data_IF_106859488509
#
_entry.id   IF_106859488509
#
_cell.length_a   1.000
_cell.length_b   1.000
_cell.length_c   1.000
_cell.angle_alpha   90.00
_cell.angle_beta   90.00
_cell.angle_gamma   90.00
#
_symmetry.space_group_name_H-M   'P 1'
#
loop_
_entity.id
_entity.type
_entity.pdbx_description
1 polymer ?
#
# COMPACT_ATOMS: atom_id res chain seq x y z
N UNK A 1 -23.51 -5.69 24.60
CA UNK A 1 -21.94 -6.16 24.09
C UNK A 1 -21.61 -5.73 22.44
N UNK A 2 -20.57 -5.61 22.40
CA UNK A 2 -20.45 -4.94 20.64
C UNK A 2 -20.35 -6.36 19.92
N UNK A 3 -20.62 -6.29 19.00
CA UNK A 3 -20.46 -7.48 18.19
C UNK A 3 -18.93 -7.56 17.95
N UNK A 4 -18.18 -9.01 18.28
CA UNK A 4 -16.68 -8.78 18.08
C UNK A 4 -15.96 -9.22 16.79
N UNK A 5 -17.40 -9.53 16.08
CA UNK A 5 -16.68 -9.89 14.08
C UNK A 5 -16.91 -8.44 13.76
N UNK A 6 -17.89 -7.44 14.16
CA UNK A 6 -17.97 -5.93 13.71
C UNK A 6 -16.31 -5.29 14.26
N UNK A 7 -15.99 -5.57 15.34
CA UNK A 7 -14.65 -5.37 16.01
C UNK A 7 -13.05 -5.84 14.72
N UNK A 8 -13.46 -7.14 14.06
CA UNK A 8 -12.92 -7.40 13.70
C UNK A 8 -12.28 -6.88 11.90
N UNK A 9 -13.30 -6.47 11.78
CA UNK A 9 -13.39 -5.94 10.32
C UNK A 9 -13.29 -4.35 10.68
N UNK A 10 -13.52 -3.99 11.78
CA UNK A 10 -13.20 -2.41 11.75
C UNK A 10 -11.67 -2.20 12.04
N UNK A 11 -10.80 -3.15 12.49
CA UNK A 11 -9.79 -3.47 12.39
C UNK A 11 -8.55 -3.54 10.70
N UNK A 12 -9.61 -4.52 9.96
CA UNK A 12 -9.25 -4.31 8.62
C UNK A 12 -9.43 -3.28 7.67
N UNK A 13 -10.57 -2.67 8.51
CA UNK A 13 -10.74 -0.99 7.52
C UNK A 13 -9.80 0.00 7.64
N UNK A 14 -8.67 -0.70 8.65
CA UNK A 14 -7.79 0.35 9.57
C UNK A 14 -6.45 0.02 8.42
N UNK A 15 -6.32 -1.17 7.57
CA UNK A 15 -5.62 -1.72 7.00
C UNK A 15 -5.26 -0.65 6.07
N UNK A 16 -3.84 -0.73 5.41
CA UNK A 16 -3.21 0.71 4.41
C UNK A 16 -4.04 -0.18 2.58
N UNK A 17 -4.40 0.98 2.04
CA UNK A 17 -5.27 0.36 0.71
C UNK A 17 -4.67 1.93 0.10
N UNK A 18 -4.48 1.46 -1.84
CA UNK A 18 -4.09 2.25 -2.52
C UNK A 18 -5.85 3.31 -2.16
N UNK A 19 -4.84 4.70 -2.53
CA UNK A 19 -5.20 6.18 -2.38
C UNK A 19 -7.00 6.10 -1.45
N UNK A 20 -6.47 5.60 -0.63
CA UNK A 20 -7.43 5.53 0.90
C UNK A 20 -9.16 4.23 0.43
N UNK A 21 -9.16 3.88 -0.61
CA UNK A 21 -10.16 3.44 -0.76
C UNK A 21 -9.84 1.46 -1.30
N UNK A 22 -10.19 0.80 -0.27
CA UNK A 22 -10.76 -0.68 0.06
C UNK A 22 -11.62 -1.18 -1.01
N UNK A 23 -11.30 -2.29 -1.38
CA UNK A 23 -11.95 -3.25 -2.45
C UNK A 23 -12.58 -4.27 -1.87
N UNK A 24 -13.01 -4.32 -0.75
CA UNK A 24 -13.87 -5.27 -0.27
C UNK A 24 -15.38 -5.23 0.26
N UNK A 25 -16.15 -5.74 0.29
CA UNK A 25 -17.22 -6.06 1.35
C UNK A 25 -17.54 -7.27 2.00
N UNK A 26 -18.01 -6.77 3.44
CA UNK A 26 -17.95 -7.85 4.22
C UNK A 26 -19.38 -8.46 4.47
N UNK A 27 -19.13 -10.34 4.44
CA UNK A 27 -20.48 -10.91 4.73
C UNK A 27 -20.09 -11.17 6.18
N UNK A 28 -20.55 -11.48 7.43
CA UNK A 28 -20.52 -11.47 8.51
C UNK A 28 -21.88 -13.00 8.36
N UNK A 29 -20.53 -14.31 8.92
CA UNK A 29 -21.19 -15.38 8.89
C UNK A 29 -21.37 -16.12 10.42
N UNK A 30 -22.11 -17.05 10.56
CA UNK A 30 -22.19 -17.53 11.99
C UNK A 30 -20.50 -18.08 12.72
N UNK A 31 -19.62 -18.27 12.34
CA UNK A 31 -18.77 -18.91 12.50
C UNK A 31 -17.41 -17.55 11.74
N UNK A 32 -17.45 -16.77 11.23
CA UNK A 32 -16.48 -16.09 10.80
C UNK A 32 -17.06 -14.74 9.79
N UNK A 33 -16.28 -14.51 8.85
CA UNK A 33 -16.30 -13.05 8.10
C UNK A 33 -15.84 -13.30 6.29
N UNK A 34 -16.92 -13.57 5.55
CA UNK A 34 -16.57 -13.32 4.08
C UNK A 34 -16.15 -12.26 3.30
N UNK A 35 -15.15 -12.06 2.69
CA UNK A 35 -15.01 -10.92 1.70
C UNK A 35 -15.16 -10.94 0.66
N UNK A 36 -16.26 -9.84 0.18
CA UNK A 36 -16.10 -9.92 -1.19
C UNK A 36 -15.94 -8.74 -1.98
N UNK A 37 -15.41 -8.87 -3.45
CA UNK A 37 -15.24 -7.77 -3.88
C UNK A 37 -15.94 -7.14 -4.25
N UNK A 38 -15.16 -5.33 -4.53
CA UNK A 38 -16.48 -4.20 -4.55
C UNK A 38 -16.89 -4.32 -5.84
N UNK A 39 -17.92 -4.01 -6.89
CA UNK A 39 -18.56 -4.25 -8.01
C UNK A 39 -17.35 -3.53 -8.96
N UNK A 40 -16.41 -2.64 -8.75
CA UNK A 40 -15.92 -1.36 -9.40
C UNK A 40 -14.42 -2.61 -9.32
N UNK A 41 -14.12 -3.22 -8.03
CA UNK A 41 -12.88 -4.55 -8.34
C UNK A 41 -13.55 -5.55 -9.23
N UNK A 42 -14.71 -6.22 -9.18
CA UNK A 42 -14.77 -6.92 -9.81
C UNK A 42 -15.28 -7.48 -11.31
N UNK A 43 -15.36 -6.19 -11.73
CA UNK A 43 -15.63 -5.81 -12.97
C UNK A 43 -13.85 -5.68 -13.92
N UNK A 44 -12.89 -5.29 -12.95
CA UNK A 44 -11.66 -5.30 -13.26
C UNK A 44 -11.45 -7.09 -13.97
N UNK A 45 -10.72 -6.62 -15.29
CA UNK A 45 -10.51 -8.03 -16.17
C UNK A 45 -9.20 -8.55 -15.85
N UNK A 46 -8.61 -9.00 -16.40
CA UNK A 46 -7.00 -9.78 -16.06
C UNK A 46 -5.95 -9.23 -17.15
N UNK A 47 -6.64 -8.33 -17.50
CA UNK A 47 -5.50 -7.19 -18.23
C UNK A 47 -5.19 -6.00 -17.61
N UNK A 48 -6.32 -5.40 -16.55
CA UNK A 48 -5.95 -4.48 -15.18
C UNK A 48 -5.58 -5.12 -14.45
N UNK A 49 -4.25 -5.91 -14.99
CA UNK A 49 -3.29 -6.55 -13.73
C UNK A 49 -2.54 -5.26 -12.58
N UNK A 50 -2.56 -4.24 -13.08
CA UNK A 50 -1.70 -2.91 -12.30
C UNK A 50 -3.10 -2.64 -10.62
N UNK A 51 -4.35 -2.77 -11.37
CA UNK A 51 -5.60 -2.46 -10.24
C UNK A 51 -5.61 -3.97 -8.83
N UNK A 52 -5.58 -4.79 -10.23
CA UNK A 52 -5.87 -6.07 -9.38
C UNK A 52 -4.60 -6.24 -8.42
N UNK A 53 -3.24 -6.09 -8.69
CA UNK A 53 -2.39 -6.17 -7.89
C UNK A 53 -2.01 -5.38 -7.07
N UNK A 54 -2.75 -3.74 -7.01
CA UNK A 54 -3.02 -2.42 -6.23
C UNK A 54 -4.01 -3.48 -4.94
N UNK A 55 -5.16 -3.99 -5.69
CA UNK A 55 -6.23 -4.42 -4.22
C UNK A 55 -5.48 -5.63 -3.43
N UNK A 56 -4.90 -6.52 -4.40
CA UNK A 56 -4.60 -7.81 -3.91
C UNK A 56 -3.46 -7.63 -2.73
N UNK A 57 -2.56 -6.50 -2.87
CA UNK A 57 -1.94 -5.69 -1.81
C UNK A 57 -2.43 -5.02 -0.55
N UNK A 58 -3.44 -4.47 -0.88
CA UNK A 58 -4.31 -3.86 0.08
C UNK A 58 -5.71 -5.49 0.74
N UNK A 59 -6.00 -5.98 0.25
CA UNK A 59 -6.60 -7.39 1.11
C UNK A 59 -5.65 -8.02 1.50
N UNK A 60 -3.96 -8.45 1.16
CA UNK A 60 -3.52 -9.05 2.26
C UNK A 60 -3.08 -8.33 3.57
N UNK A 61 -3.00 -6.92 3.80
CA UNK A 61 -2.86 -6.05 5.05
C UNK A 61 -4.44 -6.05 5.67
N UNK A 62 -5.72 -6.19 5.12
CA UNK A 62 -6.54 -6.02 5.62
C UNK A 62 -6.79 -7.30 6.03
N UNK A 63 -6.83 -8.46 5.48
CA UNK A 63 -6.43 -9.64 6.36
C UNK A 63 -6.06 -10.27 7.66
N UNK A 64 -4.70 -9.71 7.24
CA UNK A 64 -3.57 -9.64 8.85
C UNK A 64 -4.05 -8.93 9.54
N UNK A 65 -4.86 -7.69 9.68
CA UNK A 65 -5.36 -6.86 10.73
C UNK A 65 -6.60 -7.56 11.25
N UNK A 66 -7.90 -7.88 10.23
CA UNK A 66 -8.79 -8.81 11.07
C UNK A 66 -8.06 -10.19 11.73
N UNK A 67 -7.48 -10.59 11.25
CA UNK A 67 -6.58 -11.51 11.79
C UNK A 67 -5.99 -11.38 13.11
N UNK A 68 -5.30 -10.50 13.81
CA UNK A 68 -4.70 -9.87 14.43
C UNK A 68 -5.47 -9.18 15.79
N UNK A 69 -6.53 -8.70 15.06
CA UNK A 69 -7.48 -8.44 15.54
C UNK A 69 -8.42 -9.40 16.71
N UNK A 70 -8.46 -10.54 15.79
CA UNK A 70 -9.28 -12.09 16.63
C UNK A 70 -8.54 -12.50 17.69
N UNK A 71 -7.25 -12.58 17.01
CA UNK A 71 -6.04 -12.78 18.38
C UNK A 71 -6.52 -12.15 19.04
N UNK A 72 -6.20 -10.86 19.01
CA UNK A 72 -6.59 -10.15 20.80
C UNK A 72 -7.63 -10.07 21.66
N UNK A 73 -8.53 -10.32 20.40
CA UNK A 73 -10.40 -10.57 21.20
C UNK A 73 -10.11 -11.71 21.78
N UNK A 74 -9.02 -13.00 21.57
CA UNK A 74 -8.88 -14.10 22.25
C UNK A 74 -9.82 -15.19 21.39
N UNK A 75 -10.11 -14.92 20.36
CA UNK A 75 -10.29 -15.53 18.77
C UNK A 75 -8.94 -16.24 18.04
N UNK A 76 -9.03 -17.95 17.50
CA UNK A 76 -7.89 -18.05 16.70
C UNK A 76 -8.95 -17.40 15.35
N UNK A 77 -8.27 -17.47 14.23
CA UNK A 77 -8.29 -16.82 12.87
C UNK A 77 -7.77 -17.79 12.33
N UNK A 78 -9.02 -18.34 10.78
CA UNK A 78 -8.07 -19.48 10.04
C UNK A 78 -8.55 -17.88 9.09
N UNK A 79 -7.23 -17.36 8.49
CA UNK A 79 -7.63 -16.76 6.60
C UNK A 79 -7.03 -18.24 5.44
N UNK A 80 -8.93 -17.94 4.66
CA UNK A 80 -8.54 -18.43 3.78
C UNK A 80 -8.93 -17.58 2.42
N UNK A 81 -7.88 -17.84 1.33
CA UNK A 81 -7.78 -17.34 -0.21
C UNK A 81 -8.39 -17.78 -0.98
N UNK A 82 -9.39 -16.98 -2.19
CA UNK A 82 -10.41 -17.73 -2.35
C UNK A 82 -10.57 -17.75 -4.18
N UNK A 83 -9.36 -16.84 -4.37
CA UNK A 83 -9.18 -16.30 -5.96
C UNK A 83 -9.86 -14.94 -6.24
N UNK A 84 -10.87 -15.01 -5.75
CA UNK A 84 -11.71 -13.67 -6.32
C UNK A 84 -12.50 -13.08 -7.29
N UNK A 85 -12.33 -14.10 -8.37
CA UNK A 85 -12.68 -13.52 -9.85
C UNK A 85 -14.43 -13.07 -9.64
N UNK A 86 -14.58 -11.99 -10.58
CA UNK A 86 -15.79 -11.49 -10.83
C UNK A 86 -16.46 -11.95 -9.66
N UNK A 87 -18.02 -12.09 -9.33
CA UNK A 87 -18.32 -12.01 -8.49
C UNK A 87 -18.63 -12.98 -7.29
N UNK A 88 -17.25 -13.82 -7.35
CA UNK A 88 -17.07 -14.77 -6.06
C UNK A 88 -16.06 -14.14 -5.07
N UNK A 89 -16.44 -14.77 -3.65
CA UNK A 89 -15.70 -14.05 -2.19
C UNK A 89 -14.61 -14.09 -2.76
N UNK A 90 -13.72 -13.39 -2.14
CA UNK A 90 -12.36 -12.84 -2.26
C UNK A 90 -11.52 -13.67 -1.76
N UNK A 91 -11.92 -13.91 0.12
CA UNK A 91 -11.42 -14.49 1.10
C UNK A 91 -12.51 -15.10 2.42
N UNK A 92 -12.40 -15.46 3.17
CA UNK A 92 -12.81 -15.94 4.08
C UNK A 92 -12.25 -16.00 5.58
N UNK A 93 -12.62 -15.59 6.54
CA UNK A 93 -11.65 -15.79 7.68
C UNK A 93 -12.87 -16.47 8.86
N UNK A 94 -12.50 -17.59 8.95
CA UNK A 94 -13.12 -18.47 9.77
C UNK A 94 -12.33 -17.96 11.33
N UNK A 95 -13.77 -17.84 11.98
CA UNK A 95 -13.47 -17.32 13.63
C UNK A 95 -13.93 -18.32 14.81
N UNK A 96 -12.80 -18.70 15.58
CA UNK A 96 -13.32 -19.55 16.36
C UNK A 96 -12.64 -19.00 17.86
N UNK A 97 -13.34 -19.80 19.23
CA UNK A 97 -13.05 -18.86 20.55
C UNK A 97 -11.11 -19.95 20.78
N UNK A 98 -10.41 -19.50 20.98
CA UNK A 98 -9.12 -19.98 21.35
C UNK A 98 -8.93 -20.65 22.45
N UNK A 99 -8.55 -21.81 22.45
CA UNK A 99 -8.10 -22.45 23.70
C UNK A 99 -7.23 -22.14 24.71
N UNK A 100 -6.23 -21.11 24.00
CA UNK A 100 -4.88 -20.42 24.98
C UNK A 100 -4.88 -18.89 24.25
N UNK A 101 -4.97 -18.37 25.06
CA UNK A 101 -4.49 -16.99 24.82
C UNK A 101 -3.19 -16.25 24.01
N UNK A 102 -3.04 -16.49 22.50
CA UNK A 102 -1.95 -16.23 21.74
C UNK A 102 -2.08 -14.84 21.46
N UNK A 103 -1.80 -13.95 22.29
CA UNK A 103 -1.13 -12.37 21.30
C UNK A 103 0.25 -12.10 20.38
N UNK A 104 -0.59 -11.27 19.16
CA UNK A 104 0.90 -10.56 18.42
C UNK A 104 0.84 -9.22 19.11
N UNK A 105 1.96 -9.07 19.40
CA UNK A 105 1.85 -7.70 20.28
C UNK A 105 1.95 -6.39 18.89
N UNK A 106 1.87 -6.88 17.39
CA UNK A 106 1.56 -6.02 16.49
C UNK A 106 0.32 -5.63 16.19
N UNK A 107 -0.79 -6.14 17.10
CA UNK A 107 -2.13 -5.77 17.16
C UNK A 107 -2.71 -4.41 18.02
N UNK A 108 -1.47 -3.74 18.63
CA UNK A 108 -1.52 -2.20 19.49
C UNK A 108 -1.05 -1.75 18.00
N UNK A 109 -0.70 -1.70 17.21
CA UNK A 109 0.16 -0.96 16.34
C UNK A 109 -0.85 -0.92 15.44
N UNK A 110 -2.10 -1.48 15.11
CA UNK A 110 -3.06 -1.17 14.06
C UNK A 110 -3.93 0.47 14.22
N UNK A 111 -4.49 0.82 14.87
CA UNK A 111 -5.23 2.05 15.47
C UNK A 111 -3.97 3.59 15.15
N UNK A 112 -2.57 2.99 15.13
CA UNK A 112 -1.54 4.18 15.24
C UNK A 112 -0.67 3.92 13.80
N UNK A 113 -1.00 3.09 13.00
CA UNK A 113 -0.14 2.92 11.67
C UNK A 113 -0.50 4.00 10.65
N UNK A 114 0.22 4.28 10.24
CA UNK A 114 -0.23 5.65 8.98
C UNK A 114 0.90 5.69 7.70
N UNK A 115 0.41 6.40 6.67
CA UNK A 115 1.51 6.71 6.07
C UNK A 115 2.38 7.74 6.45
N UNK A 116 3.44 7.84 6.56
CA UNK A 116 4.16 8.94 6.75
C UNK A 116 4.98 9.59 5.53
N UNK A 117 4.68 10.48 4.92
CA UNK A 117 5.20 11.15 3.24
C UNK A 117 6.54 12.33 3.47
N UNK A 118 6.70 12.81 4.97
CA UNK A 118 7.42 13.27 5.31
C UNK A 118 9.14 13.00 4.79
N UNK A 119 10.35 14.01 4.73
CA UNK A 119 11.64 13.53 4.42
C UNK A 119 11.80 12.95 5.70
N UNK A 120 12.45 11.68 5.47
CA UNK A 120 13.36 11.00 7.02
C UNK A 120 14.93 11.26 7.05
N UNK A 121 14.88 11.50 8.02
CA UNK A 121 16.57 11.84 8.92
C UNK A 121 16.32 10.90 10.05
N UNK A 122 18.05 10.86 10.28
CA UNK A 122 18.21 10.63 11.79
C UNK A 122 18.84 9.33 11.49
N UNK A 123 19.63 8.26 12.57
CA UNK A 123 20.65 7.35 12.02
C UNK A 123 20.10 6.06 11.18
N UNK A 124 21.29 5.48 10.54
CA UNK A 124 20.86 4.07 9.99
C UNK A 124 19.90 3.29 10.80
N UNK A 125 19.24 2.52 10.56
CA UNK A 125 18.31 1.25 11.26
C UNK A 125 19.57 0.26 12.03
N UNK A 126 19.19 0.17 13.71
CA UNK A 126 20.30 -0.70 14.31
C UNK A 126 20.16 -1.79 13.62
N UNK A 127 20.70 -3.11 13.89
CA UNK A 127 21.29 -4.17 14.12
C UNK A 127 19.58 -5.14 14.81
N UNK A 128 19.10 -4.52 15.72
CA UNK A 128 18.09 -5.13 16.53
C UNK A 128 16.67 -4.52 15.95
N UNK A 129 16.65 -3.38 15.20
CA UNK A 129 15.81 -2.63 14.83
C UNK A 129 15.42 -3.41 12.98
N UNK A 130 16.41 -3.90 12.65
CA UNK A 130 16.45 -4.98 11.48
C UNK A 130 15.81 -6.31 11.71
N UNK A 131 16.50 -6.73 13.27
CA UNK A 131 16.11 -7.96 13.33
C UNK A 131 14.55 -8.09 13.65
N UNK A 132 14.04 -7.39 14.37
CA UNK A 132 12.47 -7.58 14.59
C UNK A 132 11.59 -6.89 13.17
N UNK A 133 12.25 -6.35 12.29
CA UNK A 133 11.21 -5.88 10.81
C UNK A 133 11.29 -7.28 10.08
N UNK A 134 12.52 -7.63 10.63
CA UNK A 134 12.89 -9.60 9.33
C UNK A 134 12.06 -10.37 10.11
N UNK A 135 12.10 -10.60 11.56
CA UNK A 135 10.90 -11.11 12.55
C UNK A 135 9.54 -11.16 11.84
N UNK A 136 9.02 -10.08 11.78
CA UNK A 136 8.06 -9.16 11.41
C UNK A 136 7.40 -10.09 10.23
N UNK A 137 8.45 -10.02 9.19
CA UNK A 137 7.53 -10.19 7.90
C UNK A 137 7.86 -11.90 7.64
N UNK A 138 9.21 -13.00 8.36
CA UNK A 138 9.32 -13.96 8.68
C UNK A 138 8.51 -15.59 8.60
N UNK A 139 7.29 -14.93 9.30
CA UNK A 139 6.21 -15.61 9.26
C UNK A 139 5.29 -16.06 7.99
N UNK A 140 5.19 -14.61 7.21
CA UNK A 140 4.63 -14.71 5.88
C UNK A 140 5.01 -15.75 4.71
N UNK A 141 4.64 -16.87 4.45
CA UNK A 141 4.48 -17.50 3.86
C UNK A 141 4.63 -16.88 1.79
N UNK A 142 5.50 -16.84 0.98
CA UNK A 142 5.77 -16.53 -0.24
C UNK A 142 5.51 -15.19 -0.55
N UNK A 143 6.17 -14.17 1.22
CA UNK A 143 6.91 -12.88 0.75
C UNK A 143 8.30 -12.86 1.29
N UNK A 144 9.24 -12.28 0.61
CA UNK A 144 10.55 -12.10 1.42
C UNK A 144 10.48 -10.49 1.49
N UNK A 145 11.37 -9.75 2.56
CA UNK A 145 11.83 -8.78 2.35
C UNK A 145 13.44 -8.54 1.98
N UNK A 146 14.08 -7.56 1.21
CA UNK A 146 15.39 -7.20 0.72
C UNK A 146 15.50 -6.21 1.06
N UNK A 147 16.41 -5.89 1.97
CA UNK A 147 17.14 -4.73 2.00
C UNK A 147 18.04 -4.00 1.30
N UNK A 148 17.79 -3.04 1.02
CA UNK A 148 18.39 -2.42 -0.33
C UNK A 148 20.09 -1.45 -0.19
N UNK A 149 20.66 -2.12 -0.61
CA UNK A 149 22.03 -1.88 0.07
C UNK A 149 22.72 -1.38 -1.12
N UNK A 150 23.86 -0.25 -1.22
CA UNK A 150 25.23 -0.68 -2.09
C UNK A 150 24.62 -0.28 -3.50
N UNK A 151 25.50 -1.27 -4.61
CA UNK A 151 24.94 -0.86 -6.11
C UNK A 151 23.66 -1.09 -6.06
N UNK A 152 22.46 -2.06 -5.31
CA UNK A 152 20.85 -2.46 -5.20
C UNK A 152 20.33 -0.80 -5.41
N UNK A 153 20.83 -0.21 -3.77
CA UNK A 153 20.11 0.67 -3.64
C UNK A 153 19.81 1.96 -4.73
N UNK A 154 21.44 1.74 -5.18
CA UNK A 154 21.94 3.04 -6.49
C UNK A 154 20.53 2.52 -7.69
N UNK A 155 20.75 1.25 -8.14
CA UNK A 155 19.52 0.93 -9.53
C UNK A 155 18.16 1.02 -8.71
N UNK A 156 18.30 0.75 -7.55
CA UNK A 156 16.68 1.01 -7.18
C UNK A 156 16.09 2.48 -6.67
N UNK A 157 17.07 3.34 -6.71
CA UNK A 157 16.38 4.43 -6.83
C UNK A 157 16.46 4.91 -8.08
N UNK A 158 16.93 4.57 -9.30
CA UNK A 158 16.97 5.03 -10.47
C UNK A 158 15.46 4.79 -10.87
N UNK A 159 15.17 3.19 -10.75
CA UNK A 159 13.99 2.96 -11.36
C UNK A 159 12.83 3.37 -10.55
N UNK A 160 12.88 3.85 -9.44
CA UNK A 160 11.82 4.78 -8.79
C UNK A 160 11.50 5.99 -9.47
N UNK A 161 12.71 6.44 -9.21
CA UNK A 161 12.73 7.62 -10.41
C UNK A 161 11.93 8.02 -11.61
N UNK A 162 12.20 6.44 -12.43
CA UNK A 162 11.88 6.27 -13.44
C UNK A 162 10.48 6.32 -13.14
N UNK A 163 9.85 5.29 -13.09
CA UNK A 163 8.62 5.41 -12.61
C UNK A 163 7.58 6.37 -12.02
N UNK A 164 8.14 7.41 -11.34
CA UNK A 164 7.75 8.40 -10.90
C UNK A 164 7.46 9.40 -11.59
N UNK A 165 8.40 9.55 -12.37
CA UNK A 165 8.60 10.46 -13.61
C UNK A 165 7.62 10.24 -14.92
N UNK A 166 7.77 9.13 -15.02
CA UNK A 166 6.13 8.28 -16.22
C UNK A 166 4.82 8.99 -16.01
N UNK A 167 4.44 8.54 -14.38
CA UNK A 167 3.44 8.70 -13.96
C UNK A 167 2.96 10.86 -13.96
N UNK A 168 3.90 11.39 -14.18
CA UNK A 168 4.01 12.97 -14.49
C UNK A 168 3.83 12.96 -16.27
N UNK A 169 4.70 12.18 -16.92
CA UNK A 169 4.69 12.43 -18.48
C UNK A 169 3.06 11.44 -18.99
N UNK A 170 2.70 10.67 -18.76
CA UNK A 170 1.27 9.93 -19.53
C UNK A 170 0.38 11.00 -19.10
N UNK A 171 -0.58 11.33 -19.86
CA UNK A 171 -1.86 11.43 -19.38
C UNK A 171 -2.39 11.13 -18.66
N UNK A 172 -3.11 9.38 -18.57
CA UNK A 172 -4.00 8.52 -18.03
C UNK A 172 -3.19 8.47 -16.45
N UNK A 173 -1.86 8.16 -16.22
CA UNK A 173 -1.33 8.04 -15.18
C UNK A 173 -1.41 9.18 -14.07
N UNK A 174 -1.27 10.79 -14.46
CA UNK A 174 -1.22 11.75 -14.12
C UNK A 174 -3.00 12.23 -14.20
N UNK A 175 -3.75 11.43 -14.75
CA UNK A 175 -5.43 11.59 -14.46
C UNK A 175 -5.35 10.91 -13.25
N UNK A 176 -4.75 9.68 -13.29
CA UNK A 176 -5.30 8.49 -12.12
C UNK A 176 -4.63 9.37 -10.58
N UNK A 177 -3.73 9.71 -10.19
CA UNK A 177 -2.71 10.58 -9.03
C UNK A 177 -3.63 11.85 -8.54
N UNK A 178 -3.94 12.61 -9.65
CA UNK A 178 -4.53 14.03 -9.51
C UNK A 178 -6.35 13.85 -9.51
N UNK A 179 -7.20 12.53 -9.88
CA UNK A 179 -8.18 12.27 -9.51
C UNK A 179 -8.04 11.58 -8.20
N UNK A 180 -7.67 11.18 -7.36
CA UNK A 180 -7.52 10.28 -6.41
C UNK A 180 -7.24 11.25 -5.42
N UNK A 181 -7.30 12.81 -5.65
CA UNK A 181 -6.50 13.39 -4.34
C UNK A 181 -8.17 14.68 -4.39
N UNK A 182 -8.70 15.10 -2.91
CA UNK A 182 -9.55 15.48 -2.84
C UNK A 182 -9.66 17.18 -2.73
N UNK A 183 -9.44 17.90 -4.12
CA UNK A 183 -8.79 19.43 -3.72
C UNK A 183 -9.47 20.11 -3.77
N UNK A 184 -11.05 19.67 -3.85
CA UNK A 184 -12.19 20.38 -3.15
C UNK A 184 -11.92 20.59 -1.35
N UNK A 185 -11.04 19.62 -0.92
CA UNK A 185 -10.88 19.85 0.73
C UNK A 185 -9.88 20.96 1.10
N UNK A 186 -9.46 21.71 2.09
CA UNK A 186 -8.42 22.42 2.37
C UNK A 186 -7.20 21.54 2.74
N UNK A 187 -6.25 21.83 3.15
CA UNK A 187 -5.23 21.12 3.17
C UNK A 187 -4.61 20.57 4.68
N UNK A 188 -5.82 21.12 5.84
CA UNK A 188 -6.14 21.08 7.35
C UNK A 188 -7.41 19.65 6.99
N UNK A 189 -7.92 19.74 6.12
CA UNK A 189 -9.57 19.09 6.64
C UNK A 189 -8.81 17.90 6.20
N UNK A 190 -9.85 16.52 6.73
CA UNK A 190 -9.32 15.46 6.66
C UNK A 190 -10.52 14.49 5.60
N UNK A 191 -10.13 13.23 5.11
CA UNK A 191 -11.29 12.52 4.12
C UNK A 191 -11.45 11.39 4.57
N UNK A 192 -12.60 10.85 4.38
CA UNK A 192 -12.83 8.96 4.96
C UNK A 192 -12.40 8.24 3.55
N UNK A 193 -12.45 8.69 2.18
CA UNK A 193 -11.96 8.17 1.12
C UNK A 193 -11.29 9.13 0.38
N UNK A 194 -10.42 8.21 -0.11
CA UNK A 194 -9.68 9.09 -1.42
C UNK A 194 -8.53 9.66 -0.59
N UNK A 195 -7.46 11.01 -1.22
CA UNK A 195 -6.52 11.34 -0.63
C UNK A 195 -6.91 12.67 0.06
N UNK A 196 -6.95 13.32 1.22
CA UNK A 196 -6.76 14.74 1.42
C UNK A 196 -5.49 15.56 0.98
N UNK A 197 -5.30 16.58 0.51
CA UNK A 197 -4.12 17.12 -0.18
C UNK A 197 -3.45 17.37 1.34
N UNK A 198 -3.82 17.61 2.57
CA UNK A 198 -2.67 17.64 3.27
C UNK A 198 -1.37 16.10 3.58
N UNK A 199 -2.28 15.08 3.55
CA UNK A 199 -2.01 13.83 3.59
C UNK A 199 -0.62 13.94 2.53
N UNK A 200 -0.55 14.76 1.82
CA UNK A 200 0.12 14.90 0.70
C UNK A 200 1.98 15.11 1.34
N UNK A 201 1.87 15.91 2.03
CA UNK A 201 3.07 16.47 3.07
C UNK A 201 3.38 17.33 2.16
N UNK A 202 2.56 18.02 0.73
CA UNK A 202 3.42 19.29 -0.35
C UNK A 202 3.63 20.45 0.90
N UNK A 203 5.07 20.75 0.73
CA UNK A 203 5.36 22.02 1.11
C UNK A 203 4.39 23.25 1.35
N UNK A 204 4.43 24.24 1.75
CA UNK A 204 3.11 25.40 2.00
C UNK A 204 3.56 26.24 1.00
N UNK A 205 4.71 26.86 0.27
CA UNK A 205 4.68 27.81 -1.02
C UNK A 205 4.78 27.00 -2.20
N UNK A 206 4.65 25.31 -2.23
CA UNK A 206 4.42 24.64 -3.46
C UNK A 206 3.07 23.98 -3.65
N UNK A 207 2.22 24.47 -2.53
CA UNK A 207 0.68 23.79 -2.99
C UNK A 207 -0.34 24.82 -3.94
N UNK A 208 0.16 26.12 -3.76
CA UNK A 208 -0.77 26.72 -5.59
C UNK A 208 -0.23 26.03 -6.90
N UNK A 209 1.11 25.75 -6.74
CA UNK A 209 1.62 25.22 -7.82
C UNK A 209 1.24 23.55 -8.38
N UNK A 210 1.07 22.70 -7.39
CA UNK A 210 0.68 21.68 -7.05
C UNK A 210 -0.53 21.32 -7.88
N UNK A 211 -1.68 22.61 -7.24
CA UNK A 211 -2.69 22.30 -7.72
C UNK A 211 -3.37 22.80 -9.37
N UNK A 212 -1.86 23.57 -9.75
CA UNK A 212 -2.54 23.73 -10.95
C UNK A 212 -1.60 22.98 -12.03
N UNK A 213 -0.99 22.01 -11.59
CA UNK A 213 -0.31 20.78 -12.16
C UNK A 213 -1.30 19.79 -12.45
N UNK A 214 -2.53 19.79 -11.83
CA UNK A 214 -3.63 18.87 -11.87
C UNK A 214 -4.33 19.27 -13.46
N UNK A 215 -4.19 20.44 -13.85
CA UNK A 215 -4.65 20.73 -15.19
C UNK A 215 -3.13 20.02 -16.52
N UNK A 216 -4.06 18.99 -17.01
CA UNK A 216 -2.99 17.98 -18.07
C UNK A 216 -2.53 18.68 -19.24
N UNK A 217 -3.72 20.14 -19.46
CA UNK A 217 -2.99 20.79 -20.37
C UNK A 217 -1.35 21.93 -20.30
N UNK A 218 -1.68 22.14 -18.95
CA UNK A 218 -0.73 22.84 -18.29
C UNK A 218 0.71 21.66 -18.38
N UNK A 219 0.36 20.58 -17.50
CA UNK A 219 1.14 19.58 -17.67
C UNK A 219 1.77 19.47 -18.70
N UNK A 220 1.49 18.97 -19.46
CA UNK A 220 1.75 18.57 -20.74
C UNK A 220 2.57 19.85 -21.84
N UNK A 221 1.89 20.82 -21.62
CA UNK A 221 3.02 21.76 -21.93
C UNK A 221 4.57 21.37 -21.36
N UNK A 222 4.65 21.87 -19.96
CA UNK A 222 5.49 21.69 -19.15
C UNK A 222 6.70 20.47 -18.97
N UNK A 223 6.21 19.12 -19.45
CA UNK A 223 6.80 17.92 -20.14
C UNK A 223 7.76 18.03 -21.10
N UNK A 224 7.55 19.01 -21.60
CA UNK A 224 8.22 19.68 -22.84
C UNK A 224 9.82 19.98 -22.20
N UNK A 225 9.45 20.92 -21.08
CA UNK A 225 10.64 21.47 -20.02
C UNK A 225 11.28 20.36 -19.23
N UNK A 226 10.96 19.48 -19.48
CA UNK A 226 11.34 18.51 -18.17
C UNK A 226 11.04 18.28 -16.88
N UNK A 227 9.71 18.75 -16.47
CA UNK A 227 9.11 19.08 -15.43
C UNK A 227 8.91 17.73 -14.47
N UNK A 228 8.06 17.00 -15.58
CA UNK A 228 7.71 15.44 -15.26
C UNK A 228 9.09 14.88 -14.40
N UNK A 229 10.62 15.06 -14.85
CA UNK A 229 11.73 14.38 -14.40
C UNK A 229 11.71 14.87 -12.82
N UNK A 230 11.73 16.27 -12.58
CA UNK A 230 11.82 16.82 -11.33
C UNK A 230 10.62 16.89 -10.71
N UNK A 231 9.65 16.44 -10.91
CA UNK A 231 8.27 16.01 -10.21
C UNK A 231 8.59 14.05 -9.65
N UNK A 232 8.79 13.74 -10.77
CA UNK A 232 9.43 12.02 -10.54
C UNK A 232 10.61 12.40 -9.39
N UNK A 233 11.56 13.03 -9.25
CA UNK A 233 12.71 13.06 -8.09
C UNK A 233 12.09 13.72 -6.64
N UNK A 234 11.32 14.50 -7.00
CA UNK A 234 10.95 14.83 -5.63
C UNK A 234 9.54 14.08 -5.37
N UNK A 235 9.08 13.25 -5.94
CA UNK A 235 7.92 12.51 -5.45
C UNK A 235 8.40 11.02 -4.75
N UNK A 236 9.01 10.65 -5.55
CA UNK A 236 10.20 9.44 -5.51
C UNK A 236 11.77 9.48 -4.90
N UNK A 237 12.29 10.03 -5.78
CA UNK A 237 13.68 9.54 -5.89
C UNK A 237 14.70 10.13 -4.32
N UNK A 238 14.11 11.60 -4.07
CA UNK A 238 14.65 11.99 -3.15
C UNK A 238 13.96 11.79 -1.70
N UNK A 239 12.89 11.15 -1.28
CA UNK A 239 12.40 10.71 -0.51
C UNK A 239 13.00 9.16 0.14
N UNK A 240 13.48 8.66 -1.25
CA UNK A 240 14.04 7.31 -1.03
C UNK A 240 15.45 7.01 -0.48
N UNK A 241 15.92 8.37 -1.43
CA UNK A 241 17.49 8.73 -1.12
C UNK A 241 17.95 8.72 0.38
N UNK A 242 16.41 9.76 0.84
CA UNK A 242 17.17 10.25 1.89
C UNK A 242 16.72 9.37 3.40
N UNK A 243 16.07 8.15 3.08
CA UNK A 243 15.45 7.46 3.82
C UNK A 243 16.61 6.50 4.59
N UNK A 244 16.68 6.26 6.20
CA UNK A 244 17.93 5.59 6.83
C UNK A 244 17.69 4.19 5.84
N UNK A 245 16.75 3.75 6.07
CA UNK A 245 16.72 2.46 4.84
C UNK A 245 15.66 2.22 3.86
N UNK A 246 16.04 1.25 3.25
CA UNK A 246 15.03 1.56 2.02
C UNK A 246 14.95 -0.23 2.01
N UNK A 247 13.71 -0.97 1.79
CA UNK A 247 13.81 -2.49 1.61
C UNK A 247 12.64 -2.76 0.37
N UNK A 248 12.64 -4.00 0.01
CA UNK A 248 12.22 -4.57 -1.38
C UNK A 248 11.32 -5.43 -0.85
N UNK A 249 9.97 -5.53 -1.22
CA UNK A 249 9.16 -7.06 -0.53
C UNK A 249 8.77 -7.36 -2.11
N UNK A 250 9.01 -8.42 -1.81
CA UNK A 250 9.13 -9.58 -3.22
C UNK A 250 8.33 -11.14 -3.21
N UNK A 251 7.85 -11.50 -3.95
CA UNK A 251 7.27 -12.71 -3.69
C UNK A 251 7.78 -13.70 -4.68
N UNK A 252 8.15 -15.25 -4.60
CA UNK A 252 8.27 -16.13 -5.87
C UNK A 252 6.99 -16.85 -6.16
N UNK A 253 6.15 -16.81 -5.49
CA UNK A 253 4.36 -16.80 -6.04
C UNK A 253 3.77 -16.05 -7.35
N UNK A 254 2.91 -16.91 -7.94
CA UNK A 254 2.19 -16.18 -9.12
C UNK A 254 1.58 -14.68 -8.83
N UNK A 255 2.00 -13.84 -9.37
CA UNK A 255 1.30 -12.50 -8.99
C UNK A 255 0.41 -11.91 -8.45
N UNK A 256 -0.82 -12.39 -8.52
CA UNK A 256 -1.62 -12.01 -7.46
C UNK A 256 -2.01 -12.92 -6.02
N UNK A 257 -1.65 -14.22 -5.86
CA UNK A 257 -1.23 -14.81 -4.55
C UNK A 257 0.01 -14.28 -4.16
N UNK A 258 1.25 -13.77 -4.76
CA UNK A 258 2.01 -13.29 -4.06
C UNK A 258 2.14 -11.45 -3.84
N UNK A 259 0.96 -11.26 -4.67
CA UNK A 259 0.31 -9.44 -4.02
C UNK A 259 -0.26 -9.91 -2.55
N UNK A 260 -1.12 -11.27 -2.10
CA UNK A 260 -2.00 -11.17 -0.92
C UNK A 260 -0.44 -11.36 -0.05
N UNK A 261 0.03 -12.41 -0.42
CA UNK A 261 1.43 -12.61 0.60
C UNK A 261 2.08 -11.45 0.95
N UNK A 262 2.50 -10.69 -0.10
CA UNK A 262 3.18 -9.10 0.12
C UNK A 262 2.43 -8.07 0.61
N UNK A 263 1.13 -8.02 0.63
CA UNK A 263 0.26 -7.01 1.47
C UNK A 263 0.28 -7.72 2.59
N UNK A 264 -0.05 -8.85 3.61
CA UNK A 264 0.20 -9.38 4.75
C UNK A 264 1.30 -9.23 5.23
N UNK A 265 2.50 -9.44 4.75
CA UNK A 265 4.23 -8.89 5.27
C UNK A 265 4.30 -7.46 4.90
N UNK A 266 3.70 -6.25 4.35
CA UNK A 266 3.73 -5.04 4.37
C UNK A 266 3.00 -4.82 5.58
N UNK A 267 1.61 -5.12 5.65
CA UNK A 267 1.25 -4.71 6.95
C UNK A 267 1.96 -5.34 8.32
N UNK A 268 2.43 -6.32 8.45
CA UNK A 268 3.16 -7.11 9.35
C UNK A 268 4.51 -5.91 9.48
N UNK A 269 5.41 -5.96 8.58
CA UNK A 269 6.40 -4.96 9.24
C UNK A 269 5.95 -3.47 9.34
N UNK A 270 4.89 -3.19 8.61
CA UNK A 270 4.59 -1.46 8.89
C UNK A 270 4.04 -1.31 10.38
N UNK A 271 3.23 -2.25 11.39
CA UNK A 271 3.27 -2.73 12.15
C UNK A 271 4.43 -2.27 13.08
N UNK A 272 5.07 -3.41 12.84
CA UNK A 272 6.58 -3.29 13.51
C UNK A 272 7.18 -2.06 13.25
N UNK A 273 7.16 -1.01 12.24
CA UNK A 273 7.64 -0.40 12.34
C UNK A 273 6.96 0.52 13.37
N UNK A 274 6.27 0.59 13.24
CA UNK A 274 5.19 1.42 13.94
C UNK A 274 5.27 1.80 15.48
N UNK A 275 5.71 0.09 16.11
CA UNK A 275 5.83 -0.22 17.67
C UNK A 275 7.31 0.09 17.72
N UNK A 276 8.60 0.40 17.18
CA UNK A 276 9.65 0.89 16.85
C UNK A 276 9.43 2.56 16.48
N UNK A 277 8.99 3.23 16.31
CA UNK A 277 8.77 4.56 16.43
C UNK A 277 9.38 4.76 15.36
N UNK A 278 9.41 4.13 14.10
CA UNK A 278 9.50 4.27 12.66
C UNK A 278 8.71 4.57 11.98
N UNK A 279 9.05 5.75 10.89
CA UNK A 279 8.26 5.86 10.03
C UNK A 279 8.02 5.53 9.09
N UNK A 280 7.04 4.78 7.62
CA UNK A 280 7.16 4.13 6.72
C UNK A 280 6.41 4.81 5.68
N UNK A 281 6.64 4.95 4.30
CA UNK A 281 6.45 4.95 3.60
C UNK A 281 5.99 3.85 2.60
N UNK A 282 5.16 3.39 2.07
CA UNK A 282 5.01 2.81 0.86
C UNK A 282 5.45 3.22 -0.78
N UNK A 283 6.31 2.63 -1.81
CA UNK A 283 6.58 3.12 -2.74
C UNK A 283 6.37 2.30 -3.95
N UNK A 284 4.92 2.12 -4.33
CA UNK A 284 4.90 1.40 -5.17
C UNK A 284 4.75 1.62 -6.64
N UNK A 285 4.92 2.40 -7.12
CA UNK A 285 4.91 3.00 -8.57
C UNK A 285 6.20 2.00 -9.44
N UNK A 286 7.28 2.09 -8.87
CA UNK A 286 8.58 1.08 -9.73
C UNK A 286 8.10 -0.43 -9.49
N UNK A 287 7.26 -1.06 -8.76
CA UNK A 287 6.77 -2.30 -8.73
C UNK A 287 5.81 -2.47 -9.39
N UNK A 288 4.68 -1.49 -9.09
CA UNK A 288 3.73 -2.22 -9.97
C UNK A 288 3.66 -1.67 -11.62
N UNK A 289 3.97 -0.75 -11.94
CA UNK A 289 4.27 -0.14 -13.34
C UNK A 289 4.65 -0.77 -14.10
N UNK A 290 5.35 -1.68 -13.68
CA UNK A 290 5.37 -3.59 -15.16
C UNK A 290 4.77 -4.25 -15.30
N UNK A 291 3.48 -4.21 -14.19
CA UNK A 291 2.49 -4.88 -14.44
C UNK A 291 1.99 -4.59 -15.47
N UNK A 292 1.39 -5.49 -16.66
CA UNK A 292 0.43 -4.41 -17.91
C UNK A 292 -1.03 -4.04 -16.99
N UNK A 293 -0.81 -3.32 -18.11
CA UNK A 293 -2.96 -2.70 -17.97
C UNK A 293 -3.30 -2.27 -19.27
N UNK A 294 -4.63 -2.77 -18.96
CA UNK A 294 -5.53 -2.18 -20.44
C UNK A 294 -5.36 -0.81 -20.02
N UNK A 295 -5.27 0.19 -19.46
CA UNK A 295 -4.84 1.79 -20.29
C UNK A 295 -4.27 1.74 -21.23
N UNK A 296 -4.94 2.07 -22.18
CA UNK A 296 -4.61 2.23 -23.25
C UNK A 296 -3.59 3.04 -23.66
N UNK A 297 -3.09 3.54 -22.21
CA UNK A 297 -1.88 4.54 -22.11
C UNK A 297 -1.14 4.87 -20.82
N UNK A 298 -1.01 3.51 -20.13
CA UNK A 298 -0.24 3.05 -18.96
C UNK A 298 0.86 3.43 -19.50
N UNK A 299 2.14 2.95 -18.24
CA UNK A 299 3.12 2.87 -18.59
C UNK A 299 3.73 1.90 -20.02
N UNK A 300 4.70 2.82 -20.69
CA UNK A 300 5.48 2.56 -22.01
C UNK A 300 5.96 1.35 -21.68
N UNK A 301 6.08 0.49 -23.05
CA UNK A 301 6.77 -1.39 -22.83
C UNK A 301 8.55 -0.60 -22.73
N UNK A 302 8.85 0.42 -23.04
CA UNK A 302 10.10 0.74 -22.96
C UNK A 302 10.36 0.70 -21.30
N UNK A 303 9.83 1.58 -20.02
CA UNK A 303 9.82 1.63 -19.37
C UNK A 303 8.97 0.19 -18.83
N UNK A 304 8.13 -0.41 -19.19
CA UNK A 304 7.85 -1.93 -18.00
C UNK A 304 9.16 -2.95 -18.26
N UNK A 305 9.86 -2.77 -20.07
CA UNK A 305 11.10 -3.50 -19.89
C UNK A 305 11.97 -3.31 -19.18
N UNK A 306 12.46 -1.88 -18.62
CA UNK A 306 13.51 -1.33 -18.42
C UNK A 306 13.42 -1.72 -16.38
N UNK A 307 12.13 -1.52 -15.94
CA UNK A 307 11.32 -1.94 -14.40
C UNK A 307 11.79 -3.55 -14.12
N UNK A 308 11.35 -4.20 -14.90
CA UNK A 308 11.09 -5.25 -15.14
C UNK A 308 12.91 -6.23 -14.72
N UNK A 309 13.48 -5.65 -16.29
CA UNK A 309 14.82 -6.07 -16.07
C UNK A 309 15.87 -5.40 -14.81
N UNK A 310 15.40 -4.32 -15.02
CA UNK A 310 16.22 -3.34 -13.24
C UNK A 310 15.62 -4.43 -11.61
N UNK A 311 14.75 -4.62 -11.84
CA UNK A 311 14.25 -5.27 -10.50
C UNK A 311 14.78 -6.83 -10.62
N UNK A 312 14.90 -7.62 -11.55
CA UNK A 312 15.13 -9.04 -11.86
C UNK A 312 16.43 -9.24 -11.82
N UNK A 313 17.89 -8.36 -12.03
CA UNK A 313 18.89 -8.05 -11.22
C UNK A 313 19.38 -7.99 -10.01
N UNK A 314 17.91 -7.08 -9.32
CA UNK A 314 18.04 -6.94 -7.46
C UNK A 314 17.65 -8.16 -7.13
N UNK A 315 16.59 -8.85 -7.40
CA UNK A 315 16.12 -9.75 -6.57
C UNK A 315 15.59 -11.00 -8.11
N UNK A 316 16.16 -11.58 -8.20
CA UNK A 316 16.13 -12.59 -10.15
C UNK A 316 15.10 -13.89 -9.22
N UNK A 317 14.52 -14.32 -9.66
CA UNK A 317 13.55 -15.07 -9.81
C UNK A 317 12.18 -14.89 -8.68
N UNK A 318 11.85 -13.70 -8.91
CA UNK A 318 10.85 -13.68 -8.01
C UNK A 318 10.16 -12.32 -8.80
N UNK A 319 9.01 -11.84 -8.10
CA UNK A 319 8.01 -10.43 -8.37
C UNK A 319 8.63 -9.33 -7.56
N UNK A 320 8.68 -8.38 -7.81
CA UNK A 320 8.47 -7.13 -6.99
C UNK A 320 7.33 -6.68 -6.78
N UNK A 321 6.85 -6.08 -5.58
CA UNK A 321 5.77 -6.23 -5.43
C UNK A 321 5.16 -4.13 -4.66
N UNK A 322 6.42 -4.32 -3.51
CA UNK A 322 6.53 -3.28 -3.16
C UNK A 322 7.82 -2.69 -2.59
N UNK A 323 8.11 -1.47 -3.14
CA UNK A 323 9.59 -0.79 -2.24
C UNK A 323 8.63 0.01 -1.01
N UNK A 324 9.33 -0.22 -0.30
CA UNK A 324 8.88 0.64 1.52
C UNK A 324 10.34 1.83 1.53
N UNK A 325 10.43 2.74 1.91
CA UNK A 325 11.39 3.40 2.61
C UNK A 325 11.18 3.71 3.98
N UNK A 326 11.85 3.17 5.04
CA UNK A 326 11.60 3.57 6.45
C UNK A 326 12.82 4.49 7.42
N UNK A 327 12.64 5.40 8.29
CA UNK A 327 13.58 6.01 9.59
C UNK A 327 12.46 6.57 10.28
N UNK A 328 13.06 7.91 10.70
CA UNK A 328 12.67 8.61 11.44
C UNK A 328 12.57 9.86 11.14
N UNK A 329 10.61 10.20 11.21
CA UNK A 329 10.55 11.54 11.03
C UNK A 329 9.60 12.11 12.05
N UNK A 330 9.14 13.33 12.03
CA UNK A 330 8.30 13.89 12.37
C UNK A 330 6.63 13.34 12.42
N UNK A 331 5.74 13.27 13.16
CA UNK A 331 4.47 12.97 12.62
C UNK A 331 4.03 13.38 11.75
N UNK A 332 2.86 12.99 11.02
CA UNK A 332 2.49 13.65 9.63
C UNK A 332 0.99 15.13 9.86
N UNK A 333 1.53 15.82 9.43
CA UNK A 333 0.53 16.62 9.40
C UNK A 333 -1.24 16.18 9.30
N UNK A 334 -1.47 15.42 8.80
CA UNK A 334 -2.54 14.68 8.42
C UNK A 334 -2.95 13.33 8.04
N UNK A 335 -3.61 12.82 9.35
CA UNK A 335 -4.03 11.31 8.75
C UNK A 335 -5.00 10.91 8.00
N UNK A 336 -4.86 9.93 7.40
CA UNK A 336 -6.39 10.10 6.33
C UNK A 336 -7.73 9.39 7.00
N UNK A 337 -8.67 9.42 7.40
CA UNK A 337 -9.57 9.13 7.19
C UNK A 337 -10.19 7.55 7.11
N UNK A 338 -10.82 6.79 7.75
CA UNK A 338 -11.79 5.90 7.21
C UNK A 338 -12.82 5.81 7.35
N UNK A 339 -13.66 5.39 6.12
CA UNK A 339 -15.16 5.43 6.66
C UNK A 339 -15.63 4.25 7.55
N UNK A 340 -16.53 4.76 8.10
CA UNK A 340 -17.60 3.82 9.32
C UNK A 340 -17.82 2.43 8.94
N UNK A 341 -17.43 1.29 9.61
CA UNK A 341 -17.29 -0.02 9.34
C UNK A 341 -18.52 -0.47 8.93
N UNK A 342 -19.63 0.05 9.48
CA UNK A 342 -21.31 -0.11 8.47
C UNK A 342 -21.14 -0.05 7.27
N UNK A 343 -20.29 0.68 6.47
CA UNK A 343 -20.45 0.99 5.04
C UNK A 343 -19.52 0.01 4.14
N UNK A 344 -18.64 -0.64 4.89
CA UNK A 344 -18.07 -2.24 4.48
C UNK A 344 -18.98 -3.38 4.67
N UNK A 345 -20.20 -3.24 4.95
CA UNK A 345 -21.03 -4.80 4.89
C UNK A 345 -21.84 -4.65 3.96
N UNK A 346 -21.88 -5.71 3.57
CA UNK A 346 -23.44 -6.26 2.39
C UNK A 346 -24.65 -5.71 3.13
N UNK A 347 -25.09 -5.37 1.68
CA UNK A 347 -27.07 -4.73 2.20
C UNK A 347 -27.89 -6.04 2.95
N UNK A 348 -27.94 -5.23 3.94
CA UNK A 348 -29.14 -6.33 4.74
C UNK A 348 -28.48 -6.74 6.10
N UNK A 349 -27.42 -6.41 6.49
CA UNK A 349 -26.37 -6.78 7.30
C UNK A 349 -26.05 -5.69 7.78
N UNK A 350 -26.56 -4.29 7.53
CA UNK A 350 -26.52 -3.20 8.28
C UNK A 350 -27.31 -3.08 9.90
#
# INVERSE_FOLDING_TARGET
MKNPLLEIIGAGVLAPSADNEHVFRAEILETGIRLWPTAEFAALTAEDRLRRVLGMLSMGAVLENMRLRALELGFAAQVKWLSGSGSEPMAQLNVQRADSQTSDDLAAAIPARHSNRRMYHGPVLTPHEIAQLNAAVAPVAGARLIWLQGAARRQALGLVWRAESERFLRQDLHHEIFSSIRFDLSWTANAQWSLPPGALEIEPPMRPMFKLLRHWGLMRSLTWLGVHRLLGLRAGWMPAWQAPALGLLVSPLPVEEGAVAVGTALERLWLQASLLELALQPLAASAVLMQPSTYTHGASDALRATLAAGWQSIAPGTTPLMVVRMGRAAMPSLRSGRRPVEDYLLLGQK
#
